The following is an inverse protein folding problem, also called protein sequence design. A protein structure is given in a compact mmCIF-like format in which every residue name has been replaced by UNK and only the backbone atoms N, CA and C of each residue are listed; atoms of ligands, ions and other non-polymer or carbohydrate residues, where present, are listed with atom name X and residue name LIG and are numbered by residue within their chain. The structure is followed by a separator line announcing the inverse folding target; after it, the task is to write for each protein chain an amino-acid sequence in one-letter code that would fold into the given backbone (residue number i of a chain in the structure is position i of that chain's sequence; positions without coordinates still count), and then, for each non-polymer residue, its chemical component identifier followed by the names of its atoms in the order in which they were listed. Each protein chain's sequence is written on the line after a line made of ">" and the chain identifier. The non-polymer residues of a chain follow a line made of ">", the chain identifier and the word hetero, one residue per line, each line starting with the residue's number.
data_IF_328838131450
#
_entry.id   IF_328838131450
#
_cell.length_a   1.000
_cell.length_b   1.000
_cell.length_c   1.000
_cell.angle_alpha   90.00
_cell.angle_beta   90.00
_cell.angle_gamma   90.00
#
_symmetry.space_group_name_H-M   'P 1'
#
loop_
_entity.id
_entity.type
_entity.pdbx_description
1 polymer ?
#
# COMPACT_ATOMS: atom_id res chain seq x y z
N UNK A 1 22.99 5.49 -1.46
CA UNK A 1 23.68 4.45 -0.76
C UNK A 1 22.29 3.02 -0.89
N UNK A 2 22.70 2.11 -1.49
CA UNK A 2 21.91 1.12 -1.18
C UNK A 2 21.61 0.51 0.05
N UNK A 3 21.12 -0.25 0.55
CA UNK A 3 20.49 -0.76 2.25
C UNK A 3 21.07 -2.32 1.47
N UNK A 4 21.48 -3.18 2.63
CA UNK A 4 21.85 -4.60 2.63
C UNK A 4 19.89 -5.30 2.62
N UNK A 5 20.32 -6.30 2.13
CA UNK A 5 18.89 -7.10 1.91
C UNK A 5 18.43 -7.55 3.55
N UNK A 6 19.37 -7.61 4.48
CA UNK A 6 18.83 -8.12 6.20
C UNK A 6 18.44 -6.38 6.33
N UNK A 7 18.97 -4.81 6.37
CA UNK A 7 18.32 -3.83 6.43
C UNK A 7 17.17 -3.57 6.22
N UNK A 8 16.64 -3.64 4.61
CA UNK A 8 15.56 -3.14 3.86
C UNK A 8 14.50 -4.59 4.53
N UNK A 9 14.62 -5.71 4.90
CA UNK A 9 13.94 -7.01 5.87
C UNK A 9 13.35 -6.18 6.99
N UNK A 10 14.54 -5.97 8.21
CA UNK A 10 14.53 -5.12 8.89
C UNK A 10 13.41 -3.86 9.11
N UNK A 11 13.91 -3.36 8.45
CA UNK A 11 12.83 -1.99 8.21
C UNK A 11 11.57 -2.20 7.54
N UNK A 12 10.92 -3.14 7.08
CA UNK A 12 10.02 -3.85 6.78
C UNK A 12 9.45 -4.72 7.84
N UNK A 13 9.68 -5.10 8.61
CA UNK A 13 9.30 -6.11 9.31
C UNK A 13 8.70 -5.06 10.72
N UNK A 14 9.97 -3.45 10.87
CA UNK A 14 9.54 -2.78 11.75
C UNK A 14 8.74 -2.08 11.61
N UNK A 15 8.57 -1.92 10.69
CA UNK A 15 7.19 -0.96 10.35
C UNK A 15 5.74 -1.61 10.02
N UNK A 16 5.83 -3.31 9.93
CA UNK A 16 4.52 -4.04 10.13
C UNK A 16 4.10 -4.59 11.77
N UNK A 17 5.18 -4.29 12.35
CA UNK A 17 5.31 -4.17 13.78
C UNK A 17 4.36 -3.31 14.41
N UNK A 18 4.60 -2.10 13.89
CA UNK A 18 3.95 -0.99 14.09
C UNK A 18 2.64 -0.77 14.13
N UNK A 19 2.20 -1.25 12.78
CA UNK A 19 0.99 -1.26 12.13
C UNK A 19 0.70 -2.12 13.16
N UNK A 20 0.53 -3.33 13.52
CA UNK A 20 0.11 -4.02 14.56
C UNK A 20 -0.07 -3.36 15.73
N UNK A 21 1.01 -2.66 16.42
CA UNK A 21 0.90 -1.69 17.36
C UNK A 21 -0.11 -0.27 17.85
N UNK A 22 -0.78 -0.37 16.45
CA UNK A 22 -2.16 0.55 15.90
C UNK A 22 -1.01 1.92 15.64
N UNK A 23 0.21 1.94 15.54
CA UNK A 23 0.77 3.04 15.39
C UNK A 23 1.20 3.50 13.74
N UNK A 24 0.29 3.90 12.40
CA UNK A 24 0.49 3.86 11.47
C UNK A 24 1.35 5.13 10.86
N UNK A 25 1.15 6.29 11.88
CA UNK A 25 2.54 6.85 11.81
C UNK A 25 4.08 6.73 11.69
N UNK A 26 4.26 5.88 12.82
CA UNK A 26 5.55 5.60 12.78
C UNK A 26 5.79 4.17 11.69
N UNK A 27 4.73 3.64 11.69
CA UNK A 27 5.09 2.74 10.61
C UNK A 27 5.51 3.02 9.04
N UNK A 28 4.61 4.34 8.62
CA UNK A 28 4.90 5.12 7.30
C UNK A 28 6.11 5.35 7.69
N UNK A 29 6.02 6.32 8.59
CA UNK A 29 8.83 6.37 8.97
C UNK A 29 9.28 5.18 8.37
N UNK A 30 9.15 4.56 8.66
CA UNK A 30 9.90 3.13 8.41
C UNK A 30 10.37 2.98 7.27
N UNK A 31 8.67 3.14 6.48
CA UNK A 31 8.37 2.38 4.92
C UNK A 31 8.67 3.41 4.16
N UNK A 32 9.07 4.59 4.23
CA UNK A 32 9.33 5.75 3.51
C UNK A 32 10.82 5.74 3.69
N UNK A 33 11.48 5.67 4.96
CA UNK A 33 13.06 5.20 4.94
C UNK A 33 13.31 4.64 3.85
N UNK A 34 12.49 3.27 3.77
CA UNK A 34 12.97 2.21 2.92
C UNK A 34 12.85 2.24 1.72
N UNK A 35 11.88 3.08 1.09
CA UNK A 35 11.72 3.48 -0.19
C UNK A 35 12.68 4.31 -0.43
N UNK A 36 13.28 5.69 0.43
CA UNK A 36 13.99 6.61 -0.28
C UNK A 36 15.32 5.92 -0.75
N UNK A 37 15.78 4.35 0.56
CA UNK A 37 16.67 4.24 -0.41
C UNK A 37 16.49 3.24 -1.24
N UNK A 38 15.57 2.14 -1.37
CA UNK A 38 15.14 1.89 -2.66
C UNK A 38 13.79 1.95 -2.82
N UNK A 39 13.58 2.39 -3.72
CA UNK A 39 12.75 3.03 -4.56
C UNK A 39 11.20 2.06 -5.35
N UNK A 40 12.15 1.14 -5.89
CA UNK A 40 11.37 -0.17 -6.50
C UNK A 40 11.17 -1.27 -5.43
N UNK A 41 11.32 -1.00 -4.24
CA UNK A 41 11.35 -2.27 -2.81
C UNK A 41 9.12 -2.15 -3.28
N UNK A 42 8.82 -2.99 -3.92
CA UNK A 42 7.44 -3.47 -3.92
C UNK A 42 6.91 -3.20 -2.44
N UNK A 43 7.40 -4.40 -1.54
CA UNK A 43 6.65 -5.28 -0.26
C UNK A 43 6.60 -3.60 0.78
N UNK A 44 7.23 -2.82 0.72
CA UNK A 44 7.43 -1.65 1.59
C UNK A 44 6.71 -0.46 0.66
N UNK A 45 6.65 -0.06 -0.59
CA UNK A 45 5.56 -0.01 -1.13
C UNK A 45 3.95 0.11 -0.98
N UNK A 46 3.53 -1.53 -1.18
CA UNK A 46 2.54 -1.83 -0.54
C UNK A 46 2.36 -1.72 1.40
N UNK A 47 3.17 -1.82 2.05
CA UNK A 47 2.81 -1.57 2.85
C UNK A 47 2.92 -0.09 3.75
N UNK A 48 3.43 0.75 2.85
CA UNK A 48 2.83 2.18 3.04
C UNK A 48 1.43 2.68 2.76
N UNK A 49 1.10 1.94 1.19
CA UNK A 49 -0.50 1.72 1.15
C UNK A 49 -1.00 1.65 2.21
N UNK A 50 -0.75 0.67 3.06
CA UNK A 50 -1.70 0.03 4.35
C UNK A 50 -1.67 1.26 5.64
N UNK A 51 -0.52 1.55 5.71
CA UNK A 51 -0.07 2.75 6.40
C UNK A 51 -0.97 4.21 6.17
N UNK A 52 -0.81 4.47 4.95
CA UNK A 52 -1.61 5.46 4.66
C UNK A 52 -3.07 5.43 4.82
N UNK A 53 -3.58 4.02 4.02
CA UNK A 53 -5.04 4.32 4.77
C UNK A 53 -5.41 4.53 6.07
N UNK A 54 -4.81 3.78 6.71
CA UNK A 54 -4.97 3.98 8.56
C UNK A 54 -5.04 5.35 8.74
N UNK A 55 -4.25 5.87 8.25
CA UNK A 55 -3.88 7.52 8.43
C UNK A 55 -5.18 8.27 7.83
N UNK A 56 -6.03 7.75 6.94
CA UNK A 56 -6.63 8.42 6.20
C UNK A 56 -6.53 9.25 5.28
N UNK A 57 -4.95 9.42 4.57
CA UNK A 57 -4.37 9.53 3.78
C UNK A 57 -4.67 9.36 2.31
N UNK A 58 -5.95 9.04 1.83
CA UNK A 58 -6.34 8.65 0.86
C UNK A 58 -5.65 9.35 -0.58
N UNK A 59 -5.27 10.43 -1.08
CA UNK A 59 -4.29 10.90 -2.22
C UNK A 59 -3.02 10.21 -2.25
N UNK A 60 -2.51 10.35 -1.17
CA UNK A 60 -1.21 9.51 -0.97
C UNK A 60 -1.21 7.73 -1.60
N UNK A 61 -2.39 7.33 -0.45
CA UNK A 61 -2.76 6.05 -0.74
C UNK A 61 -2.63 5.47 -2.20
N UNK A 62 -3.64 6.26 -2.94
CA UNK A 62 -3.99 5.78 -4.19
C UNK A 62 -2.63 6.09 -5.47
N UNK A 63 -2.02 7.08 -5.30
CA UNK A 63 -0.93 7.67 -6.25
C UNK A 63 0.27 6.35 -6.03
N UNK A 64 0.23 5.77 -4.65
CA UNK A 64 1.28 4.32 -4.50
C UNK A 64 0.45 3.21 -4.94
N UNK A 65 -1.23 3.14 -5.26
CA UNK A 65 -1.71 1.92 -5.41
C UNK A 65 -1.41 1.75 -7.19
N UNK A 66 -1.58 3.31 -7.63
CA UNK A 66 -1.70 3.39 -9.21
C UNK A 66 -0.73 2.82 -9.93
N UNK A 67 0.64 3.58 -8.63
CA UNK A 67 2.23 2.84 -9.32
C UNK A 67 2.44 1.68 -8.96
N UNK A 68 1.84 0.65 -8.36
CA UNK A 68 2.07 -0.56 -7.86
C UNK A 68 1.25 -1.11 -9.37
N UNK A 69 0.05 -0.93 -9.45
CA UNK A 69 -0.23 -1.35 -10.93
C UNK A 69 -0.04 -0.66 -11.92
N UNK A 70 0.73 0.26 -12.30
CA UNK A 70 1.33 0.47 -13.65
C UNK A 70 2.80 -0.39 -13.22
N UNK A 71 3.29 -0.42 -11.90
CA UNK A 71 4.46 -1.61 -12.01
C UNK A 71 3.97 -2.63 -12.78
N UNK A 72 2.72 -3.34 -13.01
CA UNK A 72 2.50 -4.75 -13.16
C UNK A 72 2.41 -5.18 -11.94
N UNK A 73 1.91 -4.94 -10.88
CA UNK A 73 1.47 -6.00 -9.93
C UNK A 73 0.06 -6.41 -9.87
N UNK A 74 -0.03 -7.83 -9.48
CA UNK A 74 -1.06 -8.49 -10.04
C UNK A 74 -2.19 -8.90 -9.03
N UNK A 75 -1.72 -8.66 -7.45
CA UNK A 75 -2.52 -8.46 -6.10
C UNK A 75 -3.85 -8.13 -6.11
N UNK A 76 -4.69 -8.92 -6.34
CA UNK A 76 -5.72 -8.10 -6.57
C UNK A 76 -6.13 -7.74 -5.35
N UNK A 77 -5.69 -7.80 -4.24
CA UNK A 77 -6.07 -6.52 -2.78
C UNK A 77 -5.49 -5.29 -3.17
N UNK A 78 -4.85 -4.87 -3.95
CA UNK A 78 -4.51 -3.44 -4.63
C UNK A 78 -5.66 -3.10 -4.89
N UNK A 79 -6.66 -3.19 -5.92
CA UNK A 79 -7.89 -3.11 -5.68
C UNK A 79 -8.92 -2.53 -5.06
N UNK A 80 -9.23 -3.40 -4.03
CA UNK A 80 -9.64 -2.72 -2.13
C UNK A 80 -8.81 -1.71 -1.74
N UNK A 81 -7.43 -1.65 -1.86
CA UNK A 81 -6.58 -0.52 -1.27
C UNK A 81 -7.09 1.08 -2.28
N UNK A 82 -7.30 0.56 -3.10
CA UNK A 82 -7.63 1.63 -4.27
C UNK A 82 -9.13 2.25 -3.96
N UNK A 83 -9.67 1.20 -4.11
CA UNK A 83 -11.16 1.86 -3.84
C UNK A 83 -11.55 2.37 -2.41
N UNK A 84 -10.66 1.67 -1.38
CA UNK A 84 -10.53 2.60 0.03
C UNK A 84 -10.27 4.20 -0.04
N UNK A 85 -9.17 4.20 -1.16
CA UNK A 85 -8.22 5.47 -1.07
C UNK A 85 -9.03 6.63 -2.02
N UNK A 86 -9.85 5.87 -2.64
CA UNK A 86 -11.27 7.03 -3.34
C UNK A 86 -12.23 6.92 -2.66
N UNK A 87 -12.56 5.89 -1.94
CA UNK A 87 -13.66 6.74 -0.71
C UNK A 87 -13.30 7.49 -0.19
N UNK A 88 -12.18 7.31 0.44
CA UNK A 88 -11.77 8.49 1.66
C UNK A 88 -11.57 9.85 0.93
N UNK A 89 -11.60 9.90 -0.38
CA UNK A 89 -11.51 11.20 -0.83
C UNK A 89 -12.65 11.71 -1.23
N UNK A 90 -13.87 10.91 -1.57
CA UNK A 90 -15.23 11.04 -1.62
C UNK A 90 -15.80 10.55 -2.88
N UNK A 91 -14.92 10.10 -3.63
CA UNK A 91 -14.66 9.72 -5.44
C UNK A 91 -15.50 8.40 -5.42
N UNK A 92 -16.64 8.24 -5.20
CA UNK A 92 -17.76 7.03 -4.33
C UNK A 92 -18.06 5.95 -5.39
N UNK A 93 -18.34 6.73 -7.03
CA UNK A 93 -18.26 5.77 -8.23
C UNK A 93 -16.76 5.24 -8.42
N UNK A 94 -15.92 5.76 -8.54
CA UNK A 94 -14.48 5.34 -8.92
C UNK A 94 -14.31 4.20 -7.97
N UNK A 95 -14.56 4.42 -6.95
CA UNK A 95 -14.39 3.36 -5.80
C UNK A 95 -14.99 1.87 -5.97
N UNK A 96 -16.44 2.37 -5.76
CA UNK A 96 -17.47 1.57 -6.14
C UNK A 96 -16.73 0.38 -7.70
N UNK A 97 -16.10 0.88 -8.71
CA UNK A 97 -15.77 0.16 -9.81
C UNK A 97 -14.82 -0.62 -9.38
N UNK A 98 -13.51 0.38 -8.65
CA UNK A 98 -12.34 -0.54 -8.26
C UNK A 98 -12.72 -1.90 -7.56
N UNK A 99 -13.66 -1.38 -6.35
CA UNK A 99 -14.31 -3.02 -5.68
C UNK A 99 -14.53 -4.33 -6.40
N UNK A 100 -15.61 -3.45 -7.27
CA UNK A 100 -16.80 -4.18 -8.51
C UNK A 100 -15.12 -5.24 -8.83
N UNK A 101 -14.27 -4.34 -9.62
CA UNK A 101 -12.65 -5.17 -9.95
C UNK A 101 -12.36 -5.97 -9.20
N UNK A 102 -11.53 -5.70 -7.73
CA UNK A 102 -11.26 -6.61 -6.69
C UNK A 102 -12.57 -7.87 -6.50
N UNK A 103 -13.42 -7.87 -6.41
CA UNK A 103 -14.59 -9.02 -6.70
C UNK A 103 -14.50 -9.94 -7.75
N UNK A 104 -14.53 -9.53 -8.98
CA UNK A 104 -14.58 -10.37 -10.18
C UNK A 104 -13.01 -10.99 -10.39
N UNK A 105 -11.98 -10.33 -9.49
CA UNK A 105 -10.41 -11.15 -9.51
C UNK A 105 -10.70 -12.19 -8.52
N UNK A 106 -11.14 -11.83 -7.44
CA UNK A 106 -11.12 -12.86 -5.94
C UNK A 106 -12.14 -14.15 -6.64
N UNK A 107 -13.23 -13.70 -6.99
CA UNK A 107 -14.32 -14.91 -7.55
C UNK A 107 -13.78 -15.80 -9.04
N UNK A 108 -12.84 -15.03 -9.49
CA UNK A 108 -11.86 -16.15 -10.72
C UNK A 108 -11.06 -17.14 -9.65
N UNK A 109 -10.37 -16.44 -8.89
CA UNK A 109 -9.09 -17.47 -8.27
C UNK A 109 -9.76 -18.65 -6.87
N UNK A 110 -10.95 -18.69 -6.62
CA UNK A 110 -11.84 -19.22 -6.05
C UNK A 110 -11.73 -20.96 -6.76
#
# INVERSE_FOLDING_TARGET
>A
MSLKPVEQTLLLLLGWVQLQCAQPGRARTFFEALLSAEPRQRDARKALVVALLQLDLGAQAQQHCEQLLADGEQDPALWACLSRARQLQGQLEQARADYEHFLALRDTHA
#
